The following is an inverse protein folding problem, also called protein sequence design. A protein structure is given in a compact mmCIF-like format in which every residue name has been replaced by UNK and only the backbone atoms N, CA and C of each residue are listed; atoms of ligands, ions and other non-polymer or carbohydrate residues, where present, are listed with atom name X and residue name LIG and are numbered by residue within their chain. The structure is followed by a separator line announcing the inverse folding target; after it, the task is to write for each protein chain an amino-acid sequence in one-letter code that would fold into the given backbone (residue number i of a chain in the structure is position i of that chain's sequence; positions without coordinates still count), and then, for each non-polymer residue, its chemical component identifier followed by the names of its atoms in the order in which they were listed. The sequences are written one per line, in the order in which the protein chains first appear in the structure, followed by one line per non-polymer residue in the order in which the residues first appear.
data_IF_434558536776
#
_entry.id   IF_434558536776
#
_cell.length_a   1.000
_cell.length_b   1.000
_cell.length_c   1.000
_cell.angle_alpha   90.00
_cell.angle_beta   90.00
_cell.angle_gamma   90.00
#
_symmetry.space_group_name_H-M   'P 1'
#
loop_
_entity.id
_entity.type
_entity.pdbx_description
1 polymer ?
#
# COMPACT_ATOMS: atom_id res chain seq x y z
N UNK A 1 86.68 3.38 5.15
CA UNK A 1 86.69 3.02 6.21
C UNK A 1 85.83 4.03 7.24
N UNK A 2 84.89 4.41 7.10
CA UNK A 2 84.54 4.91 8.52
C UNK A 2 82.79 3.82 8.78
N UNK A 3 82.48 2.87 9.46
CA UNK A 3 80.70 2.59 10.04
C UNK A 3 80.83 3.60 11.06
N UNK A 4 80.05 3.95 10.90
CA UNK A 4 78.81 4.56 11.71
C UNK A 4 77.16 3.70 12.21
N UNK A 5 77.17 2.98 13.64
CA UNK A 5 76.69 2.76 13.84
C UNK A 5 75.20 3.08 14.32
N UNK A 6 74.13 2.64 13.77
CA UNK A 6 72.91 3.23 13.88
C UNK A 6 72.32 2.48 15.14
N UNK A 7 71.98 3.11 16.23
CA UNK A 7 71.36 2.29 17.11
C UNK A 7 70.34 1.93 16.95
N UNK A 8 69.73 0.75 17.86
CA UNK A 8 68.90 0.01 17.99
C UNK A 8 67.95 0.53 19.33
N UNK A 9 66.83 1.00 19.70
CA UNK A 9 65.78 -0.11 20.83
C UNK A 9 64.63 1.10 20.48
N UNK A 10 63.27 0.88 20.06
CA UNK A 10 62.31 0.41 21.09
C UNK A 10 62.04 1.52 21.98
N UNK A 11 60.80 1.67 22.89
CA UNK A 11 59.00 0.40 22.25
C UNK A 11 58.26 2.18 22.66
N UNK A 12 57.04 2.52 22.47
CA UNK A 12 56.07 2.26 23.13
C UNK A 12 54.66 3.37 23.12
N UNK A 13 53.59 3.00 23.26
CA UNK A 13 52.68 4.10 23.57
C UNK A 13 51.76 5.07 22.23
N UNK A 14 50.56 4.21 21.80
CA UNK A 14 48.97 4.96 22.37
C UNK A 14 48.86 6.59 21.85
N UNK A 15 48.28 6.81 20.60
CA UNK A 15 46.67 6.45 20.82
C UNK A 15 46.48 6.96 19.33
N UNK A 16 46.19 5.79 18.34
CA UNK A 16 45.72 6.12 16.79
C UNK A 16 43.93 6.64 16.69
N UNK A 17 44.26 7.86 16.83
CA UNK A 17 42.73 8.81 16.39
C UNK A 17 42.54 8.13 15.54
N UNK A 18 42.04 7.13 15.16
CA UNK A 18 40.20 7.10 14.71
C UNK A 18 39.45 7.95 14.83
N UNK A 19 39.64 8.69 13.30
CA UNK A 19 38.49 9.56 13.05
C UNK A 19 37.34 8.79 12.94
N UNK A 20 36.43 9.59 13.32
CA UNK A 20 34.73 8.86 13.15
C UNK A 20 34.31 9.20 12.17
N UNK A 21 34.45 8.95 11.21
CA UNK A 21 34.03 9.11 9.75
C UNK A 21 32.03 8.82 10.61
N UNK A 22 31.47 9.82 10.79
CA UNK A 22 29.73 9.44 10.85
C UNK A 22 29.04 9.22 9.77
N UNK A 23 29.54 8.10 9.38
CA UNK A 23 29.06 7.36 8.04
C UNK A 23 27.33 6.67 8.37
N UNK A 24 26.56 8.27 8.67
CA UNK A 24 25.46 8.23 8.30
C UNK A 24 24.02 7.07 8.22
N UNK A 25 24.44 5.98 7.57
CA UNK A 25 23.37 5.14 7.51
C UNK A 25 22.30 5.82 7.11
N UNK A 26 21.47 6.01 6.67
CA UNK A 26 20.37 6.36 6.08
C UNK A 26 19.62 5.14 5.77
N UNK A 27 19.23 4.26 6.66
CA UNK A 27 19.00 2.99 6.99
C UNK A 27 17.20 3.20 6.47
N UNK A 28 17.29 3.31 5.37
CA UNK A 28 15.81 3.18 4.53
C UNK A 28 15.24 2.31 5.18
N UNK A 29 14.63 2.24 6.47
CA UNK A 29 13.81 1.11 7.19
C UNK A 29 12.39 0.95 5.86
N UNK A 30 12.79 -0.02 5.30
CA UNK A 30 11.94 -0.74 4.55
C UNK A 30 10.46 -1.31 5.43
N UNK A 31 9.53 -0.49 5.83
CA UNK A 31 8.59 -1.00 5.67
C UNK A 31 7.85 -1.92 5.44
N UNK A 32 8.13 -3.12 6.16
CA UNK A 32 7.44 -4.52 5.43
C UNK A 32 6.47 -4.42 5.63
N UNK A 33 5.61 -4.15 4.20
CA UNK A 33 4.33 -4.84 3.90
C UNK A 33 3.51 -5.75 4.45
N UNK A 34 2.53 -4.95 5.15
CA UNK A 34 1.75 -5.84 5.73
C UNK A 34 0.86 -7.04 5.27
N UNK A 35 1.07 -8.46 5.10
CA UNK A 35 0.56 -9.17 4.29
C UNK A 35 -0.81 -9.22 4.96
N UNK A 36 -1.50 -8.99 3.88
CA UNK A 36 -3.06 -9.55 3.41
C UNK A 36 -3.42 -10.20 3.48
N UNK A 37 -4.46 -10.82 4.48
CA UNK A 37 -5.11 -12.30 4.32
C UNK A 37 -6.49 -12.21 3.50
N UNK A 38 -6.93 -12.84 2.54
CA UNK A 38 -7.88 -12.70 1.65
C UNK A 38 -8.61 -13.97 1.70
N UNK A 39 -10.30 -13.70 2.22
CA UNK A 39 -11.16 -13.98 2.16
C UNK A 39 -11.74 -14.16 1.19
N UNK A 40 -12.59 -15.43 0.39
CA UNK A 40 -13.35 -15.63 -0.05
C UNK A 40 -15.07 -15.72 0.15
N UNK A 41 -15.48 -14.49 0.04
CA UNK A 41 -17.21 -14.35 0.09
C UNK A 41 -18.09 -15.16 -0.63
N UNK A 42 -17.78 -14.88 -1.98
CA UNK A 42 -19.49 -14.79 -3.07
C UNK A 42 -18.20 -15.56 -4.09
N UNK A 43 -19.42 -16.35 -4.73
CA UNK A 43 -19.21 -16.27 -6.32
C UNK A 43 -20.48 -15.96 -7.18
N UNK A 44 -20.36 -15.06 -8.15
CA UNK A 44 -21.25 -15.31 -9.26
C UNK A 44 -20.78 -15.77 -9.94
N UNK A 45 -21.94 -16.31 -10.70
CA UNK A 45 -22.22 -16.68 -12.11
C UNK A 45 -21.89 -15.90 -13.66
N UNK A 46 -22.43 -14.06 -12.81
CA UNK A 46 -22.41 -13.38 -13.96
C UNK A 46 -21.49 -12.00 -13.74
N UNK A 47 -20.57 -11.35 -14.28
CA UNK A 47 -19.30 -10.77 -14.37
C UNK A 47 -20.46 -9.15 -13.84
N UNK A 48 -21.98 -9.05 -14.74
CA UNK A 48 -22.57 -7.71 -14.76
C UNK A 48 -23.14 -7.72 -12.80
N UNK A 49 -23.32 -8.63 -12.29
CA UNK A 49 -24.14 -8.92 -11.14
C UNK A 49 -22.97 -8.63 -9.97
N UNK A 50 -21.74 -8.90 -10.00
CA UNK A 50 -20.76 -8.97 -9.31
C UNK A 50 -21.01 -7.88 -9.30
N UNK A 51 -20.19 -7.07 -10.24
CA UNK A 51 -20.31 -5.55 -10.06
C UNK A 51 -21.23 -4.61 -9.92
N UNK A 52 -22.52 -4.85 -10.26
CA UNK A 52 -24.06 -4.32 -9.37
C UNK A 52 -23.43 -4.31 -7.83
N UNK A 53 -23.01 -5.44 -7.37
CA UNK A 53 -22.80 -5.72 -5.86
C UNK A 53 -21.88 -4.21 -5.16
N UNK A 54 -20.99 -3.75 -6.03
CA UNK A 54 -19.77 -3.35 -5.33
C UNK A 54 -19.93 -1.72 -5.28
N UNK A 55 -20.75 -1.66 -6.51
CA UNK A 55 -20.53 0.07 -7.31
C UNK A 55 -20.56 1.45 -6.47
N UNK A 56 -20.99 1.37 -5.67
CA UNK A 56 -21.31 1.67 -4.22
C UNK A 56 -20.31 2.69 -3.40
N UNK A 57 -19.72 1.76 -3.09
CA UNK A 57 -18.73 1.40 -2.02
C UNK A 57 -17.51 0.99 -2.11
N UNK A 58 -16.91 0.75 -3.34
CA UNK A 58 -15.31 0.29 -4.17
C UNK A 58 -15.40 1.62 -5.24
N UNK A 59 -13.42 1.74 -5.24
CA UNK A 59 -13.11 2.42 -6.28
C UNK A 59 -12.47 0.88 -7.08
N UNK A 60 -12.15 1.29 -8.37
CA UNK A 60 -11.24 0.32 -8.90
C UNK A 60 -9.47 0.27 -9.09
N UNK A 61 -8.90 -0.21 -8.60
CA UNK A 61 -6.96 0.52 -8.08
C UNK A 61 -6.28 -0.15 -9.46
N UNK A 62 -6.40 -1.21 -9.85
CA UNK A 62 -5.50 -1.63 -10.21
C UNK A 62 -6.05 -2.97 -11.20
N UNK A 63 -5.52 -3.51 -12.02
CA UNK A 63 -5.69 -5.00 -12.61
C UNK A 63 -4.44 -5.58 -12.67
N UNK A 64 -4.59 -7.07 -12.49
CA UNK A 64 -3.44 -8.09 -12.63
C UNK A 64 -3.84 -9.29 -13.31
N UNK A 65 -3.27 -10.03 -14.31
CA UNK A 65 -3.96 -10.76 -15.33
C UNK A 65 -2.86 -11.97 -14.70
N UNK A 66 -3.27 -12.82 -14.67
CA UNK A 66 -2.59 -14.28 -13.98
C UNK A 66 -3.09 -15.72 -14.85
N UNK A 67 -2.70 -17.00 -14.63
CA UNK A 67 -3.06 -18.00 -15.40
C UNK A 67 -4.29 -18.16 -15.47
N UNK A 68 -4.64 -18.21 -13.70
CA UNK A 68 -6.41 -18.41 -13.36
C UNK A 68 -7.23 -17.57 -14.42
N UNK A 69 -7.21 -16.17 -14.61
CA UNK A 69 -7.71 -15.03 -15.36
C UNK A 69 -7.75 -13.84 -14.82
N UNK A 70 -8.28 -12.63 -14.45
CA UNK A 70 -7.89 -11.28 -14.38
C UNK A 70 -8.33 -10.99 -13.05
N UNK A 71 -7.72 -10.76 -12.26
CA UNK A 71 -7.66 -9.56 -10.72
C UNK A 71 -8.04 -8.74 -10.74
N UNK A 72 -9.17 -8.04 -10.91
CA UNK A 72 -9.75 -6.80 -10.30
C UNK A 72 -9.29 -6.27 -9.26
N UNK A 73 -8.98 -5.24 -8.76
CA UNK A 73 -8.59 -4.41 -6.92
C UNK A 73 -9.02 -3.62 -7.07
N UNK A 74 -9.83 -3.65 -6.06
CA UNK A 74 -10.58 -2.14 -6.00
C UNK A 74 -10.42 -1.61 -4.40
N UNK A 75 -10.59 -0.44 -3.73
CA UNK A 75 -10.09 -0.03 -2.82
C UNK A 75 -11.29 0.54 -2.21
N UNK A 76 -11.85 0.77 -0.85
CA UNK A 76 -12.81 1.56 -0.42
C UNK A 76 -12.85 2.94 -1.10
N UNK A 77 -13.76 3.33 -1.31
CA UNK A 77 -14.35 4.49 -2.20
C UNK A 77 -14.22 5.92 -1.33
N UNK A 78 -14.04 5.54 0.29
CA UNK A 78 -14.35 6.41 1.44
C UNK A 78 -12.51 7.01 2.07
N UNK A 79 -12.36 7.48 1.20
CA UNK A 79 -11.26 8.37 1.25
C UNK A 79 -11.31 9.41 1.84
N UNK A 80 -10.85 10.00 3.10
CA UNK A 80 -10.67 11.27 3.83
C UNK A 80 -9.64 11.90 2.92
N UNK A 81 -9.56 13.19 2.04
CA UNK A 81 -8.67 13.88 1.84
C UNK A 81 -6.91 14.36 2.24
N UNK A 82 -7.02 13.81 3.98
CA UNK A 82 -5.95 14.13 4.71
C UNK A 82 -5.91 13.01 5.67
N UNK A 83 -6.61 12.07 5.97
CA UNK A 83 -6.46 10.57 6.71
C UNK A 83 -5.75 9.21 5.87
N UNK A 84 -5.55 8.83 7.01
CA UNK A 84 -5.02 7.59 6.47
C UNK A 84 -6.27 6.65 5.49
N UNK A 85 -5.69 6.10 4.41
CA UNK A 85 -6.77 5.59 3.76
C UNK A 85 -7.19 3.88 4.58
N UNK A 86 -8.53 3.83 4.29
CA UNK A 86 -9.36 2.60 5.03
C UNK A 86 -8.39 1.84 4.25
N UNK A 87 -7.89 0.69 5.13
CA UNK A 87 -7.29 -0.51 5.07
C UNK A 87 -7.68 -1.30 4.21
N UNK A 88 -8.99 -1.91 4.27
CA UNK A 88 -10.16 -2.77 3.56
C UNK A 88 -9.89 -2.82 2.13
N UNK A 89 -9.61 -3.98 1.44
CA UNK A 89 -9.48 -3.68 -0.03
C UNK A 89 -10.25 -5.73 -0.28
N UNK A 90 -10.26 -5.40 -1.07
CA UNK A 90 -11.09 -6.13 -2.24
C UNK A 90 -10.74 -6.99 -3.79
N UNK A 91 -10.51 -7.82 -4.46
CA UNK A 91 -10.38 -7.80 -5.41
C UNK A 91 -11.58 -9.03 -5.96
N UNK A 92 -11.55 -8.96 -7.56
CA UNK A 92 -12.50 -9.66 -8.14
C UNK A 92 -11.81 -10.80 -8.90
N UNK A 93 -11.79 -11.81 -9.11
CA UNK A 93 -10.95 -12.66 -9.77
C UNK A 93 -12.13 -13.41 -11.02
N UNK A 94 -11.86 -13.02 -11.98
CA UNK A 94 -12.73 -13.65 -13.14
C UNK A 94 -12.07 -14.46 -13.78
N UNK A 95 -12.70 -15.53 -14.00
CA UNK A 95 -11.76 -16.93 -13.98
C UNK A 95 -11.47 -16.92 -15.54
N UNK A 96 -10.56 -17.33 -16.10
CA UNK A 96 -10.13 -17.74 -17.24
C UNK A 96 -11.12 -18.83 -18.38
N UNK A 97 -11.02 -19.68 -17.63
CA UNK A 97 -11.99 -20.87 -17.92
C UNK A 97 -13.35 -21.23 -17.74
N UNK A 98 -14.09 -20.13 -17.19
CA UNK A 98 -15.39 -19.74 -16.96
C UNK A 98 -15.71 -18.12 -16.96
N UNK A 99 -16.96 -17.80 -17.48
CA UNK A 99 -17.85 -16.69 -16.93
C UNK A 99 -18.14 -16.21 -15.34
N UNK A 100 -17.26 -17.04 -14.31
CA UNK A 100 -17.54 -16.77 -13.08
C UNK A 100 -16.81 -15.93 -12.06
N UNK A 101 -17.39 -15.42 -11.46
CA UNK A 101 -16.43 -13.88 -10.93
C UNK A 101 -16.49 -14.77 -9.58
N UNK A 102 -15.31 -14.88 -8.78
CA UNK A 102 -14.99 -15.04 -7.09
C UNK A 102 -14.81 -13.92 -7.15
N UNK A 103 -15.40 -13.37 -5.80
CA UNK A 103 -15.10 -12.02 -4.71
C UNK A 103 -14.55 -12.63 -3.44
N UNK A 104 -13.24 -11.54 -3.28
CA UNK A 104 -12.79 -11.85 -1.73
C UNK A 104 -12.94 -10.20 -1.52
N UNK A 105 -12.56 -10.84 -0.46
CA UNK A 105 -11.91 -9.48 0.68
C UNK A 105 -10.88 -9.55 1.99
N UNK A 106 -10.45 -8.72 2.14
CA UNK A 106 -9.72 -8.64 3.44
C UNK A 106 -10.64 -8.95 4.58
N UNK A 107 -9.83 -9.40 5.68
CA UNK A 107 -10.62 -9.36 7.00
C UNK A 107 -10.71 -7.97 7.89
N UNK A 108 -10.16 -7.43 7.42
CA UNK A 108 -9.88 -6.00 8.01
C UNK A 108 -11.53 -5.73 8.28
N UNK A 109 -12.24 -4.59 9.24
CA UNK A 109 -13.05 -3.91 9.14
C UNK A 109 -12.82 -2.42 8.61
N UNK A 110 -14.03 -1.79 7.97
CA UNK A 110 -14.07 -0.44 7.87
C UNK A 110 -13.49 0.36 8.98
N UNK A 111 -12.27 1.15 8.58
CA UNK A 111 -12.05 2.44 9.64
C UNK A 111 -12.94 3.77 9.71
N UNK A 112 -13.72 3.35 9.12
CA UNK A 112 -15.03 5.36 9.06
C UNK A 112 -16.19 4.66 9.18
N UNK A 113 -17.07 5.27 9.57
CA UNK A 113 -17.97 5.77 9.67
C UNK A 113 -18.82 5.66 8.53
N UNK A 114 -20.35 5.52 8.26
CA UNK A 114 -21.55 4.90 6.93
C UNK A 114 -22.10 6.34 6.61
N UNK A 115 -21.41 7.17 7.78
CA UNK A 115 -22.34 8.35 7.61
C UNK A 115 -21.23 9.82 6.47
N UNK A 116 -21.75 9.39 4.91
CA UNK A 116 -21.29 9.88 3.61
C UNK A 116 -22.65 11.24 4.10
N UNK A 117 -22.95 12.05 5.02
CA UNK A 117 -23.12 13.20 4.57
C UNK A 117 -22.85 13.97 3.88
N UNK A 118 -23.14 14.22 2.50
CA UNK A 118 -23.20 15.13 1.23
C UNK A 118 -22.61 16.54 1.85
N UNK A 119 -21.13 16.89 1.83
CA UNK A 119 -21.30 17.98 2.14
C UNK A 119 -21.30 18.78 0.79
N UNK A 120 -22.27 19.37 0.42
CA UNK A 120 -22.29 20.29 -0.49
C UNK A 120 -23.62 20.85 -0.79
N UNK A 121 -23.75 21.97 -1.44
CA UNK A 121 -25.51 22.25 -2.01
C UNK A 121 -25.93 21.39 -2.85
N UNK A 122 -27.40 20.60 -2.46
CA UNK A 122 -27.69 20.33 -3.03
C UNK A 122 -28.32 20.91 -4.70
N UNK A 123 -27.97 19.55 -5.94
CA UNK A 123 -28.36 20.28 -7.36
C UNK A 123 -29.22 21.67 -7.31
N UNK A 124 -30.47 21.07 -7.03
CA UNK A 124 -31.63 21.85 -7.24
C UNK A 124 -31.30 23.39 -6.32
N UNK A 125 -30.05 23.73 -5.70
CA UNK A 125 -29.98 25.37 -5.34
C UNK A 125 -28.97 25.63 -6.61
N UNK A 126 -28.25 25.18 -6.85
CA UNK A 126 -27.21 25.19 -7.76
C UNK A 126 -27.97 26.00 -9.25
N UNK A 127 -29.07 25.65 -9.59
CA UNK A 127 -29.76 26.14 -10.71
C UNK A 127 -30.77 27.49 -10.13
N UNK A 128 -30.62 27.91 -9.10
CA UNK A 128 -31.64 28.80 -8.80
C UNK A 128 -30.56 30.04 -8.79
N UNK A 129 -29.57 30.40 -8.25
CA UNK A 129 -28.72 31.60 -9.14
C UNK A 129 -27.90 31.93 -10.50
N UNK A 130 -28.31 31.00 -11.15
CA UNK A 130 -28.14 31.72 -12.64
C UNK A 130 -29.30 32.59 -13.26
N UNK A 131 -30.16 33.01 -12.17
CA UNK A 131 -31.68 33.74 -12.75
C UNK A 131 -31.77 35.50 -12.22
#
# INVERSE_FOLDING_TARGET
MEVIQIPQYESETSDAEMVEENHEMNEKINKKRRLKYWIKEATYDNPSEAEASIENQWSKHYINYTEQGRKVYYRCKRMKRRDPQCNVSMYMLYHADSDKVTYYKTEGEHDHDDDYKIRGIHETVKRKQEK
#
